data_IF_649695723170
#
_entry.id   IF_649695723170
#
_cell.length_a   1.000
_cell.length_b   1.000
_cell.length_c   1.000
_cell.angle_alpha   90.00
_cell.angle_beta   90.00
_cell.angle_gamma   90.00
#
_symmetry.space_group_name_H-M   'P 1'
#
loop_
_entity.id
_entity.type
_entity.pdbx_description
1 polymer ?
#
# COMPACT_ATOMS: atom_id res chain seq x y z
N UNK A 1 -67.82 86.03 -23.49
CA UNK A 1 -68.45 84.98 -23.84
C UNK A 1 -70.46 85.70 -23.88
N UNK A 2 -70.77 85.85 -23.06
CA UNK A 2 -72.20 86.10 -22.70
C UNK A 2 -73.24 87.01 -23.98
N UNK A 3 -72.28 88.24 -24.00
CA UNK A 3 -72.81 89.20 -24.96
C UNK A 3 -73.18 88.82 -26.27
N UNK A 4 -72.19 88.53 -27.04
CA UNK A 4 -71.81 87.84 -28.24
C UNK A 4 -73.96 86.98 -28.62
N UNK A 5 -73.44 85.83 -27.20
CA UNK A 5 -74.75 84.80 -27.93
C UNK A 5 -76.19 85.75 -27.12
N UNK A 6 -75.86 86.74 -26.51
CA UNK A 6 -76.96 87.15 -25.99
C UNK A 6 -77.88 88.24 -27.15
N UNK A 7 -76.74 88.88 -28.01
CA UNK A 7 -77.19 90.10 -28.49
C UNK A 7 -77.64 88.94 -29.69
N UNK A 8 -77.09 88.00 -29.89
CA UNK A 8 -77.38 86.89 -31.50
C UNK A 8 -78.88 86.26 -30.67
N UNK A 9 -79.08 85.94 -29.60
CA UNK A 9 -80.48 84.94 -29.55
C UNK A 9 -81.33 85.99 -29.38
N UNK A 10 -81.34 87.23 -28.94
CA UNK A 10 -82.29 88.39 -29.05
C UNK A 10 -82.59 89.02 -30.53
N UNK A 11 -81.44 88.48 -31.49
CA UNK A 11 -81.85 89.04 -33.13
C UNK A 11 -82.93 88.12 -33.55
N UNK A 12 -82.52 87.05 -33.10
CA UNK A 12 -83.30 85.49 -33.63
C UNK A 12 -84.88 85.85 -32.84
N UNK A 13 -84.85 86.02 -31.71
CA UNK A 13 -86.21 86.86 -31.55
C UNK A 13 -86.83 87.67 -32.08
N UNK A 14 -86.07 88.56 -32.53
CA UNK A 14 -87.09 90.07 -32.98
C UNK A 14 -87.15 88.96 -34.53
N UNK A 15 -86.32 88.55 -35.33
CA UNK A 15 -87.03 88.13 -36.55
C UNK A 15 -87.90 87.12 -36.34
N UNK A 16 -88.17 85.59 -35.17
CA UNK A 16 -89.00 85.19 -35.01
C UNK A 16 -90.11 85.44 -34.81
N UNK A 17 -90.27 87.03 -34.05
CA UNK A 17 -92.08 87.20 -33.88
C UNK A 17 -91.78 88.43 -34.26
N UNK A 18 -90.86 88.66 -35.51
CA UNK A 18 -91.52 89.66 -36.91
C UNK A 18 -92.69 89.79 -37.24
N UNK A 19 -93.40 90.38 -37.78
CA UNK A 19 -94.98 90.94 -38.45
C UNK A 19 -94.35 90.03 -40.23
N UNK A 20 -95.06 89.39 -40.51
CA UNK A 20 -94.65 89.06 -42.35
C UNK A 20 -95.68 89.74 -43.07
N UNK A 21 -95.28 90.15 -43.94
CA UNK A 21 -96.15 90.89 -45.19
C UNK A 21 -96.87 90.18 -46.10
N UNK A 22 -98.22 90.24 -46.36
CA UNK A 22 -99.05 89.74 -46.78
C UNK A 22 -98.58 89.23 -48.52
N UNK A 23 -98.94 88.20 -49.26
CA UNK A 23 -98.12 87.58 -50.36
C UNK A 23 -96.92 87.76 -50.62
N UNK A 24 -95.45 87.72 -49.62
CA UNK A 24 -94.52 87.58 -49.43
C UNK A 24 -93.52 87.24 -48.73
N UNK A 25 -92.32 86.70 -48.65
CA UNK A 25 -91.64 85.75 -48.17
C UNK A 25 -90.62 86.51 -47.40
N UNK A 26 -91.32 88.00 -46.88
CA UNK A 26 -90.50 89.40 -45.80
C UNK A 26 -91.38 89.25 -44.62
N UNK A 27 -90.71 89.84 -43.73
CA UNK A 27 -91.22 89.95 -42.82
C UNK A 27 -90.47 91.90 -42.08
N UNK A 28 -91.56 92.12 -41.56
CA UNK A 28 -91.16 93.69 -40.87
C UNK A 28 -90.64 93.27 -39.65
N UNK A 29 -89.22 94.03 -39.57
CA UNK A 29 -88.71 93.71 -38.38
C UNK A 29 -87.86 95.62 -37.76
N UNK A 30 -87.87 95.92 -36.57
CA UNK A 30 -88.00 96.93 -36.14
C UNK A 30 -86.19 97.61 -36.57
N UNK A 31 -85.88 97.48 -37.79
CA UNK A 31 -84.48 98.04 -38.12
C UNK A 31 -83.65 98.83 -37.20
N UNK A 32 -83.71 100.00 -36.10
CA UNK A 32 -82.90 100.53 -35.09
C UNK A 32 -82.67 99.15 -34.35
N UNK A 33 -83.44 98.43 -33.43
CA UNK A 33 -82.91 97.33 -32.35
C UNK A 33 -82.30 96.16 -32.92
N UNK A 34 -82.71 95.86 -34.64
CA UNK A 34 -81.58 95.05 -34.97
C UNK A 34 -79.97 95.40 -35.36
N UNK A 35 -80.03 96.60 -35.95
CA UNK A 35 -78.85 97.44 -36.28
C UNK A 35 -77.99 97.54 -34.72
N UNK A 36 -78.57 97.73 -33.83
CA UNK A 36 -77.92 98.11 -32.57
C UNK A 36 -77.57 96.50 -32.09
N UNK A 37 -78.28 95.50 -32.49
CA UNK A 37 -77.74 94.18 -31.80
C UNK A 37 -76.75 94.04 -32.70
N UNK A 38 -76.63 94.07 -34.19
CA UNK A 38 -75.79 93.71 -35.01
C UNK A 38 -74.12 94.67 -34.74
N UNK A 39 -74.66 95.54 -34.26
CA UNK A 39 -73.04 96.28 -33.83
C UNK A 39 -72.78 96.05 -32.32
N UNK A 40 -73.33 95.92 -31.46
CA UNK A 40 -72.90 95.10 -30.20
C UNK A 40 -72.50 93.57 -30.61
N UNK A 41 -72.82 92.47 -31.79
CA UNK A 41 -71.85 91.69 -32.15
C UNK A 41 -70.88 92.41 -32.61
N UNK A 42 -70.88 93.06 -33.73
CA UNK A 42 -69.72 93.01 -34.23
C UNK A 42 -68.89 94.08 -33.96
N UNK A 43 -68.71 94.29 -32.21
CA UNK A 43 -68.08 95.10 -31.71
C UNK A 43 -67.35 93.76 -30.72
N UNK A 44 -68.23 93.37 -29.96
CA UNK A 44 -67.93 92.29 -29.10
C UNK A 44 -67.45 90.80 -29.92
N UNK A 45 -67.39 90.27 -30.82
CA UNK A 45 -66.79 89.20 -31.64
C UNK A 45 -65.14 89.29 -31.93
N UNK A 46 -64.60 90.07 -32.15
CA UNK A 46 -63.57 90.75 -32.27
C UNK A 46 -62.82 90.44 -30.79
N UNK A 47 -63.14 91.12 -29.85
CA UNK A 47 -62.44 90.52 -28.72
C UNK A 47 -62.77 89.59 -27.94
N UNK A 48 -64.02 88.61 -28.39
CA UNK A 48 -64.09 87.09 -27.78
C UNK A 48 -63.45 86.16 -28.81
N UNK A 49 -63.13 86.66 -29.99
CA UNK A 49 -61.89 85.78 -31.09
C UNK A 49 -60.53 85.67 -31.02
N UNK A 50 -60.11 87.27 -29.80
CA UNK A 50 -58.98 87.41 -29.34
C UNK A 50 -58.65 86.39 -28.37
N UNK A 51 -59.26 86.56 -27.25
CA UNK A 51 -59.50 85.70 -26.31
C UNK A 51 -59.09 84.29 -26.62
N UNK A 52 -60.45 83.67 -27.24
CA UNK A 52 -60.05 82.72 -28.05
C UNK A 52 -58.88 82.02 -28.65
N UNK A 53 -58.25 82.96 -28.89
CA UNK A 53 -57.00 82.68 -29.35
C UNK A 53 -55.74 82.35 -28.78
N UNK A 54 -55.87 83.48 -27.70
CA UNK A 54 -54.99 83.49 -26.72
C UNK A 54 -55.33 82.82 -26.01
N UNK A 55 -56.20 81.75 -25.75
CA UNK A 55 -56.16 80.19 -25.13
C UNK A 55 -55.94 79.29 -25.80
N UNK A 56 -55.85 79.15 -26.87
CA UNK A 56 -54.98 77.93 -28.07
C UNK A 56 -53.78 78.80 -28.15
N UNK A 57 -52.94 79.88 -28.41
CA UNK A 57 -51.60 80.13 -28.11
C UNK A 57 -51.02 79.36 -26.62
N UNK A 58 -51.81 79.64 -25.53
CA UNK A 58 -51.32 78.83 -23.99
C UNK A 58 -51.53 78.01 -24.42
N UNK A 59 -52.20 77.18 -25.16
CA UNK A 59 -52.61 75.65 -24.49
C UNK A 59 -50.98 75.38 -25.87
N UNK A 60 -50.82 75.76 -26.87
CA UNK A 60 -49.88 75.08 -27.53
C UNK A 60 -48.62 75.62 -27.03
N UNK A 61 -48.02 76.75 -26.44
CA UNK A 61 -46.95 77.04 -24.88
C UNK A 61 -46.85 75.97 -24.87
N UNK A 62 -48.22 75.48 -23.27
CA UNK A 62 -47.99 74.39 -22.79
C UNK A 62 -47.62 72.86 -22.69
N UNK A 63 -48.59 72.71 -24.37
CA UNK A 63 -47.92 71.37 -24.65
C UNK A 63 -46.89 71.10 -25.28
N UNK A 64 -46.46 72.20 -25.68
CA UNK A 64 -44.58 72.13 -25.98
C UNK A 64 -43.78 72.14 -25.52
N UNK A 65 -44.19 72.62 -23.81
CA UNK A 65 -43.18 73.04 -22.99
C UNK A 65 -43.17 72.03 -22.02
N UNK A 66 -44.19 70.85 -21.79
CA UNK A 66 -44.49 69.81 -21.25
C UNK A 66 -43.80 68.69 -21.97
N UNK A 67 -43.81 68.70 -23.29
CA UNK A 67 -43.13 67.24 -24.43
C UNK A 67 -41.73 67.70 -24.06
N UNK A 68 -41.21 69.11 -24.12
CA UNK A 68 -39.73 69.36 -24.26
C UNK A 68 -39.06 69.04 -22.96
N UNK A 69 -39.81 68.84 -21.93
CA UNK A 69 -39.61 68.50 -21.00
C UNK A 69 -39.74 67.30 -20.67
N UNK A 70 -40.64 66.13 -21.09
CA UNK A 70 -40.84 64.85 -20.82
C UNK A 70 -39.43 64.44 -21.40
N UNK A 71 -39.27 64.96 -22.79
CA UNK A 71 -38.63 64.55 -23.85
C UNK A 71 -37.18 64.52 -22.66
N UNK A 72 -36.69 65.91 -22.52
CA UNK A 72 -35.43 66.04 -21.45
C UNK A 72 -35.64 64.82 -19.89
N UNK A 73 -36.60 64.60 -19.66
CA UNK A 73 -36.67 63.46 -18.38
C UNK A 73 -36.18 62.19 -19.04
N UNK A 74 -37.02 61.62 -19.96
CA UNK A 74 -36.83 60.07 -20.44
C UNK A 74 -35.24 60.18 -21.06
N UNK A 75 -34.50 61.22 -21.69
CA UNK A 75 -33.36 61.24 -22.20
C UNK A 75 -32.42 61.56 -21.00
N UNK A 76 -32.70 61.79 -20.09
CA UNK A 76 -31.83 61.83 -18.60
C UNK A 76 -31.80 60.74 -18.07
N UNK A 77 -32.89 59.78 -17.78
CA UNK A 77 -33.30 58.41 -17.43
C UNK A 77 -32.58 57.91 -18.06
N UNK A 78 -32.47 57.55 -19.39
CA UNK A 78 -31.70 56.61 -20.54
C UNK A 78 -30.35 56.73 -20.00
N UNK A 79 -29.82 57.93 -20.02
CA UNK A 79 -28.02 58.08 -19.77
C UNK A 79 -27.88 57.42 -17.96
N UNK A 80 -29.00 57.83 -17.44
CA UNK A 80 -28.67 57.29 -16.14
C UNK A 80 -28.82 56.08 -15.82
N UNK A 81 -29.46 55.23 -16.65
CA UNK A 81 -29.71 54.21 -16.65
C UNK A 81 -28.43 53.23 -17.37
N UNK A 82 -28.13 53.88 -18.70
CA UNK A 82 -26.98 53.39 -19.48
C UNK A 82 -25.40 53.49 -18.46
N UNK A 83 -25.13 54.74 -18.02
CA UNK A 83 -24.14 54.74 -16.96
C UNK A 83 -24.37 53.67 -15.99
N UNK A 84 -25.58 53.56 -15.14
CA UNK A 84 -25.75 52.72 -13.77
C UNK A 84 -24.96 51.05 -14.88
N UNK A 85 -25.73 51.13 -15.93
CA UNK A 85 -25.41 49.43 -16.26
C UNK A 85 -24.21 49.35 -16.59
N UNK A 86 -23.52 50.47 -16.91
CA UNK A 86 -22.48 50.34 -17.40
C UNK A 86 -21.41 50.36 -16.10
N UNK A 87 -21.27 50.50 -15.19
CA UNK A 87 -20.53 50.85 -13.94
C UNK A 87 -20.71 49.29 -13.06
N UNK A 88 -22.24 48.51 -13.51
CA UNK A 88 -22.53 47.76 -12.76
C UNK A 88 -21.74 46.58 -13.48
N UNK A 89 -21.44 46.53 -14.84
CA UNK A 89 -20.95 45.60 -15.70
C UNK A 89 -19.14 45.83 -15.84
N UNK A 90 -18.72 46.60 -15.14
CA UNK A 90 -17.22 47.12 -14.80
C UNK A 90 -16.90 46.04 -13.41
N UNK A 91 -17.77 46.80 -12.65
CA UNK A 91 -17.86 46.04 -11.20
C UNK A 91 -17.75 44.36 -11.08
N UNK A 92 -18.52 44.25 -11.95
CA UNK A 92 -18.97 42.66 -12.25
C UNK A 92 -18.00 42.19 -12.70
N UNK A 93 -17.04 42.64 -13.72
CA UNK A 93 -15.62 42.11 -14.91
C UNK A 93 -14.70 41.73 -13.87
N UNK A 94 -14.14 42.82 -12.87
CA UNK A 94 -13.52 43.12 -11.84
C UNK A 94 -13.42 42.14 -10.81
N UNK A 95 -14.54 41.63 -10.79
CA UNK A 95 -15.09 40.78 -9.00
C UNK A 95 -14.33 39.11 -9.78
N UNK A 96 -15.18 39.09 -11.20
CA UNK A 96 -15.04 37.89 -11.97
C UNK A 96 -13.76 37.81 -12.40
N UNK A 97 -12.68 38.95 -12.42
CA UNK A 97 -11.19 38.68 -12.53
C UNK A 97 -10.60 38.44 -11.05
N UNK A 98 -10.74 38.98 -10.52
CA UNK A 98 -10.15 39.15 -9.29
C UNK A 98 -10.47 37.32 -8.38
N UNK A 99 -11.59 36.71 -8.69
CA UNK A 99 -12.41 35.46 -8.51
C UNK A 99 -11.54 34.64 -9.24
N UNK A 100 -11.25 34.70 -10.71
CA UNK A 100 -10.17 33.82 -11.24
C UNK A 100 -8.93 33.75 -10.85
N UNK A 101 -8.28 34.87 -10.68
CA UNK A 101 -6.89 35.06 -9.66
C UNK A 101 -6.90 34.17 -8.65
N UNK A 102 -7.76 34.19 -7.98
CA UNK A 102 -7.30 33.69 -6.56
C UNK A 102 -7.79 31.77 -6.63
N UNK A 103 -8.69 31.43 -7.62
CA UNK A 103 -8.89 30.68 -7.78
C UNK A 103 -7.66 29.91 -8.23
N UNK A 104 -7.16 30.47 -9.23
CA UNK A 104 -5.65 30.11 -10.03
C UNK A 104 -4.85 29.97 -9.13
N UNK A 105 -4.64 30.72 -8.09
CA UNK A 105 -3.32 30.92 -7.02
C UNK A 105 -3.83 29.35 -6.29
N UNK A 106 -5.25 29.67 -6.13
CA UNK A 106 -5.32 28.17 -4.78
C UNK A 106 -5.35 27.02 -5.41
N UNK A 107 -5.65 26.83 -6.82
CA UNK A 107 -5.27 26.01 -7.80
C UNK A 107 -3.68 25.18 -7.93
N UNK A 108 -2.95 26.32 -8.25
CA UNK A 108 -1.61 26.76 -7.70
C UNK A 108 -0.76 25.79 -6.41
N UNK A 109 -1.40 26.51 -5.51
CA UNK A 109 -1.15 25.95 -4.16
C UNK A 109 -1.13 24.59 -3.85
N UNK A 110 -2.90 24.18 -4.08
CA UNK A 110 -3.15 22.52 -3.79
C UNK A 110 -2.26 21.96 -5.03
N UNK A 111 -1.81 22.29 -6.13
CA UNK A 111 -0.85 21.27 -7.18
C UNK A 111 0.06 21.17 -6.51
N UNK A 112 0.96 22.53 -6.25
CA UNK A 112 2.25 21.96 -5.24
C UNK A 112 2.31 21.40 -4.20
N UNK A 113 1.16 21.46 -2.87
CA UNK A 113 1.39 20.59 -2.53
C UNK A 113 0.75 18.85 -2.56
N UNK A 114 0.01 19.13 -3.18
CA UNK A 114 -0.11 17.87 -3.82
C UNK A 114 1.39 16.83 -4.45
N UNK A 115 2.01 17.81 -5.06
CA UNK A 115 3.14 17.53 -5.52
C UNK A 115 4.44 17.22 -4.75
N UNK A 116 4.26 18.17 -3.56
CA UNK A 116 5.59 17.69 -2.88
C UNK A 116 4.82 16.78 -1.78
N UNK A 117 3.36 16.05 -1.53
CA UNK A 117 3.03 14.86 -0.68
C UNK A 117 3.19 13.77 -1.76
N UNK A 118 3.19 14.07 -3.02
CA UNK A 118 3.49 12.49 -3.41
C UNK A 118 5.22 12.42 -3.75
N UNK A 119 5.47 13.06 -4.03
CA UNK A 119 7.16 13.13 -3.80
C UNK A 119 7.68 12.64 -2.40
N UNK A 120 7.20 13.14 -1.49
CA UNK A 120 7.57 12.80 0.54
C UNK A 120 7.28 11.22 0.34
N UNK A 121 6.15 11.01 -0.06
CA UNK A 121 5.40 9.72 0.26
C UNK A 121 5.83 8.60 -1.73
N UNK A 122 6.69 8.91 -2.04
CA UNK A 122 7.59 7.83 -3.05
C UNK A 122 8.55 7.93 -2.40
N UNK A 123 9.62 8.72 -1.26
CA UNK A 123 11.15 8.94 -1.26
C UNK A 123 10.72 8.07 0.20
N UNK A 124 9.94 7.92 0.97
CA UNK A 124 9.29 7.14 2.08
C UNK A 124 9.20 5.72 2.08
N UNK A 125 9.01 5.57 0.38
CA UNK A 125 8.54 4.11 0.37
C UNK A 125 9.57 3.79 -0.47
N UNK A 126 10.28 4.55 -0.69
CA UNK A 126 11.70 3.85 -1.83
C UNK A 126 12.84 3.53 -0.87
N UNK A 127 12.77 4.29 0.38
CA UNK A 127 13.50 3.85 1.71
C UNK A 127 13.06 2.75 2.63
N UNK A 128 11.46 2.28 2.44
CA UNK A 128 10.98 1.04 3.14
C UNK A 128 11.65 0.04 2.23
N UNK A 129 10.95 0.03 0.63
CA UNK A 129 11.45 -1.24 0.17
C UNK A 129 13.14 -1.47 0.07
N UNK A 130 14.08 -0.31 0.10
CA UNK A 130 15.23 -0.55 0.21
C UNK A 130 16.36 -1.16 1.82
N UNK A 131 15.22 -0.82 2.78
CA UNK A 131 15.77 -1.61 3.80
C UNK A 131 15.52 -2.95 4.15
N UNK A 132 13.91 -3.17 3.86
CA UNK A 132 13.33 -3.88 3.53
C UNK A 132 14.40 -5.54 2.79
N UNK A 133 14.71 -4.85 1.15
CA UNK A 133 15.49 -5.85 0.20
C UNK A 133 16.57 -5.92 1.33
N UNK A 134 17.56 -5.00 1.94
CA UNK A 134 18.69 -4.96 2.84
C UNK A 134 18.35 -6.18 3.74
N UNK A 135 17.54 -6.19 4.45
CA UNK A 135 16.91 -6.94 5.92
C UNK A 135 16.99 -8.64 5.25
N UNK A 136 16.04 -8.46 3.75
CA UNK A 136 15.71 -9.22 3.46
C UNK A 136 17.48 -10.13 2.61
N UNK A 137 18.09 -9.80 2.17
CA UNK A 137 19.41 -9.81 1.99
C UNK A 137 20.14 -10.91 2.97
N UNK A 138 20.26 -10.01 3.91
CA UNK A 138 20.87 -10.04 5.30
C UNK A 138 20.43 -11.63 6.15
N UNK A 139 18.79 -11.63 5.79
CA UNK A 139 18.45 -13.21 6.76
C UNK A 139 18.98 -14.17 5.42
N UNK A 140 18.91 -14.19 4.20
CA UNK A 140 19.53 -15.28 3.28
C UNK A 140 20.90 -15.39 3.49
N UNK A 141 21.49 -14.17 3.52
CA UNK A 141 23.02 -14.43 3.71
C UNK A 141 23.71 -15.21 5.05
N UNK A 142 22.41 -15.01 5.85
CA UNK A 142 22.80 -15.70 7.56
C UNK A 142 22.02 -16.58 7.48
N UNK A 143 20.87 -17.43 6.60
CA UNK A 143 20.79 -18.10 6.08
C UNK A 143 21.78 -19.60 5.83
N UNK A 144 22.23 -18.95 4.78
CA UNK A 144 23.26 -19.70 3.98
C UNK A 144 24.19 -20.26 4.63
N UNK A 145 24.86 -19.18 5.45
CA UNK A 145 26.16 -19.37 6.34
C UNK A 145 25.66 -20.24 7.50
N UNK A 146 24.41 -20.47 8.11
CA UNK A 146 24.74 -21.14 9.30
C UNK A 146 23.78 -22.31 8.61
N UNK A 147 23.65 -22.72 7.48
CA UNK A 147 23.23 -23.79 6.87
C UNK A 147 24.51 -24.12 6.62
N UNK A 148 25.21 -23.91 5.87
CA UNK A 148 26.97 -24.30 5.48
C UNK A 148 27.66 -24.89 6.95
N UNK A 149 27.25 -24.52 7.99
CA UNK A 149 27.56 -24.52 9.75
C UNK A 149 27.43 -26.05 9.82
N UNK A 150 25.72 -25.99 9.45
CA UNK A 150 25.24 -26.65 9.84
C UNK A 150 25.65 -28.41 9.21
N UNK A 151 26.26 -28.18 7.96
CA UNK A 151 26.43 -29.33 6.87
C UNK A 151 28.08 -29.66 7.20
N UNK A 152 28.87 -28.69 7.65
CA UNK A 152 30.11 -28.89 8.16
C UNK A 152 30.23 -29.45 9.26
N UNK A 153 29.27 -29.22 10.11
CA UNK A 153 29.56 -29.67 11.69
C UNK A 153 29.01 -31.59 11.16
N UNK A 154 27.59 -31.39 10.77
CA UNK A 154 27.19 -33.04 10.41
C UNK A 154 28.07 -33.54 9.78
N UNK A 155 29.13 -33.49 8.91
CA UNK A 155 29.69 -34.24 7.66
C UNK A 155 31.06 -34.57 9.07
N UNK A 156 31.46 -33.47 9.65
CA UNK A 156 32.35 -33.87 10.68
C UNK A 156 32.37 -34.77 11.96
N UNK A 157 31.10 -34.70 12.50
CA UNK A 157 30.51 -35.87 13.15
C UNK A 157 30.12 -37.24 12.25
N UNK A 158 29.45 -37.21 11.26
CA UNK A 158 29.80 -38.26 10.28
C UNK A 158 30.92 -38.65 10.38
N UNK A 159 32.04 -38.11 9.71
CA UNK A 159 33.68 -38.87 10.04
C UNK A 159 33.56 -39.32 10.77
N UNK A 160 33.90 -38.77 11.95
CA UNK A 160 34.17 -39.22 13.69
C UNK A 160 33.49 -40.43 14.00
N UNK A 161 31.90 -40.63 14.04
CA UNK A 161 31.19 -42.15 13.94
C UNK A 161 31.91 -43.07 13.21
N UNK A 162 32.24 -42.58 11.90
CA UNK A 162 32.87 -43.67 11.11
C UNK A 162 34.07 -44.34 11.65
N UNK A 163 35.01 -43.10 11.89
CA UNK A 163 36.30 -43.41 12.17
C UNK A 163 35.80 -44.43 14.32
N UNK A 164 35.39 -44.09 14.64
CA UNK A 164 35.10 -44.64 15.95
C UNK A 164 34.49 -46.05 16.00
N UNK A 165 33.44 -46.18 15.06
CA UNK A 165 32.89 -47.46 14.66
C UNK A 165 33.68 -48.56 13.65
N UNK A 166 34.96 -47.84 13.03
CA UNK A 166 35.97 -48.45 12.37
C UNK A 166 37.04 -49.08 13.63
N UNK A 167 37.60 -48.54 14.66
CA UNK A 167 38.78 -48.80 15.39
C UNK A 167 37.55 -49.64 16.28
N UNK A 168 36.16 -49.48 16.84
CA UNK A 168 35.86 -50.27 17.91
C UNK A 168 35.62 -52.13 16.62
N UNK A 169 35.23 -51.98 15.81
CA UNK A 169 35.34 -53.20 14.60
C UNK A 169 36.89 -54.18 14.52
N UNK A 170 37.78 -53.34 14.65
CA UNK A 170 39.16 -53.74 14.85
C UNK A 170 39.69 -54.01 15.35
N UNK A 171 39.34 -53.93 16.67
CA UNK A 171 39.51 -54.11 18.27
C UNK A 171 38.76 -55.40 18.69
N UNK A 172 37.72 -55.17 17.82
CA UNK A 172 36.92 -56.16 18.45
C UNK A 172 37.31 -57.54 17.72
N UNK A 173 37.41 -57.55 16.12
CA UNK A 173 38.62 -58.59 15.43
C UNK A 173 39.75 -59.03 15.87
N UNK A 174 40.16 -58.05 16.46
CA UNK A 174 42.01 -58.44 17.29
C UNK A 174 41.38 -58.89 18.52
N UNK A 175 41.08 -58.30 19.47
CA UNK A 175 40.44 -59.32 20.93
C UNK A 175 39.95 -60.92 20.38
N UNK A 176 39.49 -60.89 19.16
CA UNK A 176 38.90 -62.61 18.71
C UNK A 176 40.24 -63.36 18.29
N UNK A 177 41.22 -62.65 17.56
CA UNK A 177 41.96 -63.43 16.98
C UNK A 177 42.89 -63.71 18.11
N UNK A 178 43.56 -62.60 19.66
CA UNK A 178 44.14 -62.89 20.93
C UNK A 178 43.25 -64.15 21.73
N UNK A 179 42.08 -64.05 21.60
CA UNK A 179 41.07 -64.72 22.45
C UNK A 179 41.26 -66.12 21.74
N UNK A 180 41.61 -66.41 20.25
CA UNK A 180 41.45 -68.00 19.50
C UNK A 180 42.89 -68.43 19.70
N UNK A 181 43.81 -67.38 19.82
CA UNK A 181 45.50 -67.77 19.93
C UNK A 181 46.08 -68.04 21.17
N UNK A 182 45.14 -67.82 22.22
CA UNK A 182 45.54 -67.73 23.49
C UNK A 182 44.49 -69.41 24.00
N UNK A 183 43.38 -69.83 23.20
CA UNK A 183 43.15 -71.01 23.29
C UNK A 183 43.60 -71.93 23.14
N UNK A 184 44.43 -72.07 21.18
CA UNK A 184 45.45 -72.68 20.87
C UNK A 184 46.18 -72.67 21.89
N UNK A 185 46.52 -71.75 22.65
CA UNK A 185 47.93 -71.94 22.89
C UNK A 185 47.77 -72.69 24.61
N UNK A 186 46.83 -72.54 25.05
CA UNK A 186 46.22 -73.21 26.40
C UNK A 186 46.49 -74.64 26.14
N UNK A 187 45.18 -75.46 25.14
CA UNK A 187 45.54 -76.55 24.40
C UNK A 187 46.63 -76.76 24.04
N UNK A 188 47.45 -75.98 23.03
CA UNK A 188 48.55 -76.96 23.42
C UNK A 188 49.62 -77.39 24.53
N UNK A 189 49.87 -76.14 25.31
CA UNK A 189 50.38 -76.51 26.61
C UNK A 189 50.00 -77.40 27.34
N UNK A 190 48.41 -77.88 27.39
CA UNK A 190 47.45 -78.72 28.14
C UNK A 190 48.07 -80.09 28.01
N UNK A 191 48.11 -80.11 26.42
CA UNK A 191 48.46 -81.80 25.64
C UNK A 191 49.94 -81.58 25.83
N UNK A 192 51.08 -81.38 25.81
CA UNK A 192 52.40 -80.74 26.48
C UNK A 192 52.24 -81.31 27.74
N UNK A 193 51.94 -80.45 28.74
CA UNK A 193 51.63 -81.06 29.90
C UNK A 193 51.28 -82.27 30.11
N UNK A 194 49.91 -82.88 29.50
CA UNK A 194 49.23 -84.47 29.24
C UNK A 194 50.67 -85.42 28.80
N UNK A 195 51.27 -85.33 28.21
CA UNK A 195 52.47 -86.05 27.66
C UNK A 195 53.11 -86.17 28.47
N UNK A 196 53.88 -84.52 28.82
CA UNK A 196 54.94 -84.77 30.09
C UNK A 196 54.46 -85.84 31.14
N UNK A 197 53.87 -85.08 31.76
CA UNK A 197 52.84 -86.15 32.75
C UNK A 197 52.87 -87.92 32.89
N UNK A 198 52.81 -88.31 31.35
CA UNK A 198 52.52 -89.39 31.15
C UNK A 198 53.63 -90.29 30.77
N UNK A 199 54.69 -89.14 30.19
CA UNK A 199 55.94 -89.68 30.16
C UNK A 199 56.67 -89.84 31.58
N UNK A 200 56.75 -89.04 32.18
CA UNK A 200 56.77 -89.20 33.93
C UNK A 200 56.52 -90.93 34.74
N UNK A 201 55.15 -90.81 34.56
CA UNK A 201 54.72 -91.92 35.03
C UNK A 201 55.24 -92.95 34.61
N UNK A 202 55.53 -93.14 33.01
CA UNK A 202 56.35 -94.39 32.41
C UNK A 202 57.72 -94.49 33.02
N UNK A 203 58.02 -93.64 32.74
CA UNK A 203 59.49 -93.90 33.17
C UNK A 203 59.92 -94.42 35.11
N UNK A 204 58.75 -93.65 36.28
CA UNK A 204 58.34 -94.15 37.12
C UNK A 204 57.74 -95.57 37.09
N UNK A 205 56.95 -96.18 36.50
CA UNK A 205 56.65 -97.59 36.26
C UNK A 205 57.60 -98.82 35.84
N UNK A 206 58.89 -97.67 34.83
CA UNK A 206 59.66 -98.26 34.73
C UNK A 206 60.64 -98.68 35.74
N UNK A 207 60.64 -97.55 36.40
CA UNK A 207 61.81 -97.33 37.71
C UNK A 207 61.45 -98.72 38.69
N UNK A 208 60.18 -98.81 39.27
CA UNK A 208 59.53 -99.42 39.90
C UNK A 208 59.86 -100.49 39.62
N UNK A 209 59.16 -101.01 38.20
CA UNK A 209 59.63 -102.15 38.23
C UNK A 209 61.05 -103.10 37.62
N UNK A 210 61.91 -101.76 37.56
CA UNK A 210 63.30 -102.41 37.43
C UNK A 210 63.71 -103.04 39.36
N UNK A 211 62.92 -102.02 40.41
CA UNK A 211 63.29 -101.95 41.97
C UNK A 211 62.69 -103.54 42.54
N UNK A 212 61.42 -103.57 41.68
CA UNK A 212 61.19 -105.04 42.02
C UNK A 212 61.65 -106.38 41.27
N UNK A 213 62.21 -105.72 40.10
CA UNK A 213 63.21 -107.06 39.83
C UNK A 213 64.18 -107.22 40.78
N UNK A 214 64.84 -106.03 41.65
CA UNK A 214 65.93 -106.08 42.34
C UNK A 214 65.76 -106.74 43.44
N UNK A 215 64.42 -106.27 43.80
CA UNK A 215 63.83 -107.18 45.05
C UNK A 215 63.12 -108.61 44.93
N UNK A 216 63.26 -109.11 43.85
CA UNK A 216 62.56 -110.40 43.43
C UNK A 216 64.18 -111.17 43.35
N UNK A 217 65.16 -110.60 42.78
CA UNK A 217 66.68 -111.54 42.50
C UNK A 217 66.89 -111.31 44.37
N UNK A 218 66.70 -110.25 44.87
CA UNK A 218 67.34 -110.65 46.53
C UNK A 218 66.03 -111.84 47.15
N UNK A 219 65.52 -111.43 47.15
CA UNK A 219 64.51 -113.12 47.63
C UNK A 219 64.60 -114.00 46.91
N UNK A 220 65.05 -114.15 45.83
CA UNK A 220 65.40 -115.43 45.24
C UNK A 220 66.94 -115.93 45.88
N UNK A 221 67.74 -114.99 45.74
CA UNK A 221 69.19 -115.52 46.67
C UNK A 221 69.09 -115.48 48.40
N UNK A 222 67.73 -115.09 48.54
CA UNK A 222 67.08 -115.87 50.34
C UNK A 222 66.90 -117.31 49.81
N UNK A 223 66.71 -117.36 48.90
CA UNK A 223 65.93 -119.14 48.73
C UNK A 223 67.31 -120.14 48.32
N UNK A 224 68.36 -120.08 48.26
CA UNK A 224 68.75 -121.65 48.53
C UNK A 224 70.07 -121.24 49.15
N UNK A 225 70.71 -122.91 50.18
CA UNK A 225 71.35 -122.38 51.56
C UNK A 225 72.84 -122.75 51.00
N UNK A 226 73.38 -122.40 51.75
CA UNK A 226 74.75 -122.87 52.79
C UNK A 226 75.49 -124.21 52.09
N UNK A 227 76.66 -124.66 51.95
CA UNK A 227 77.74 -123.87 51.99
C UNK A 227 79.44 -124.29 52.01
N UNK A 228 80.33 -123.91 51.49
CA UNK A 228 81.78 -124.12 52.57
C UNK A 228 82.31 -125.78 51.67
N UNK A 229 83.93 -125.60 52.02
CA UNK A 229 84.77 -124.53 52.07
C UNK A 229 86.19 -125.13 50.60
N UNK A 230 87.22 -124.75 51.03
CA UNK A 230 88.52 -125.07 50.57
C UNK A 230 89.18 -124.74 49.05
N UNK A 231 90.13 -124.25 48.96
CA UNK A 231 91.55 -124.46 49.14
C UNK A 231 92.66 -123.29 48.25
N UNK A 232 93.62 -122.61 49.04
CA UNK A 232 94.84 -122.28 48.27
C UNK A 232 95.72 -123.41 48.13
N UNK A 233 95.99 -123.85 46.67
CA UNK A 233 97.13 -124.08 46.13
C UNK A 233 96.55 -124.40 44.47
N UNK A 234 97.23 -124.33 43.24
CA UNK A 234 98.48 -124.64 42.75
C UNK A 234 98.83 -124.12 41.80
N UNK A 235 100.01 -123.92 41.08
CA UNK A 235 100.74 -124.25 39.77
C UNK A 235 100.18 -124.08 38.94
N UNK A 236 100.55 -123.73 37.87
CA UNK A 236 101.34 -123.36 36.56
C UNK A 236 100.87 -123.80 34.80
N UNK A 237 101.33 -123.49 33.94
CA UNK A 237 100.88 -123.07 32.88
C UNK A 237 101.06 -123.65 31.51
N UNK A 238 99.87 -124.04 30.95
CA UNK A 238 100.75 -123.95 29.26
C UNK A 238 99.18 -123.79 28.27
N UNK A 239 99.92 -122.83 27.06
CA UNK A 239 99.16 -122.71 25.45
C UNK A 239 98.18 -123.46 24.81
N UNK A 240 97.29 -122.60 24.08
CA UNK A 240 96.51 -123.25 23.19
C UNK A 240 95.11 -122.30 22.59
N UNK A 241 95.22 -121.57 21.20
CA UNK A 241 94.71 -121.78 20.11
C UNK A 241 92.72 -121.03 20.47
N UNK A 242 93.43 -120.03 19.31
CA UNK A 242 92.44 -119.14 18.56
C UNK A 242 90.93 -118.73 19.73
#
# INVERSE_FOLDING_TARGET
MYRVFEALDELVTIVEEARGVPMTSGCVVPRGDVLELLDDVRDAIPQELDDAQDVLDHRDEVVTKAQTEADKSVAEARSEAERTIAEARAEAEQMLAEAREQADHLLSDARGQAEQTVTAGRREYEDYISRAQSESDRMVQAGRAAYEQSVHEGKAEQARLVTDTEVAQAASAEAKRIAEEANEEAERLRSECDAYVDSRLADFEDLLGRTLRTVGKGRQQLRSPMGAPFDYEEWQPSAGAN
#
